data_IF_274390261932
#
_entry.id   IF_274390261932
#
_cell.length_a   1.000
_cell.length_b   1.000
_cell.length_c   1.000
_cell.angle_alpha   90.00
_cell.angle_beta   90.00
_cell.angle_gamma   90.00
#
_symmetry.space_group_name_H-M   'P 1'
#
loop_
_entity.id
_entity.type
_entity.pdbx_description
1 polymer ?
#
# COMPACT_ATOMS: atom_id res chain seq x y z
N UNK A 1 10.84 -9.28 32.35
CA UNK A 1 9.54 -9.51 32.41
C UNK A 1 8.51 -8.62 33.22
N UNK A 2 8.28 -7.51 32.08
CA UNK A 2 7.37 -6.74 32.34
C UNK A 2 5.94 -6.51 31.57
N UNK A 3 4.87 -6.99 31.87
CA UNK A 3 3.66 -6.93 30.81
C UNK A 3 3.25 -5.54 30.01
N UNK A 4 3.65 -4.68 29.41
CA UNK A 4 2.80 -3.69 29.03
C UNK A 4 1.37 -4.22 28.89
N UNK A 5 1.01 -3.96 29.96
CA UNK A 5 -0.66 -3.70 29.73
C UNK A 5 -1.44 -2.54 29.24
N UNK A 6 -2.24 -2.01 27.88
CA UNK A 6 -2.85 -1.39 27.37
C UNK A 6 -3.65 -0.97 28.01
N UNK A 7 -3.54 0.16 28.54
CA UNK A 7 -4.47 0.74 29.38
C UNK A 7 -5.97 0.59 28.94
N UNK A 8 -7.00 0.40 29.99
CA UNK A 8 -8.82 0.11 29.86
C UNK A 8 -8.89 1.19 29.46
N UNK A 9 -10.18 1.24 29.11
CA UNK A 9 -10.93 2.14 28.55
C UNK A 9 -11.09 2.88 30.21
N UNK A 10 -11.54 2.21 31.16
CA UNK A 10 -11.77 3.31 32.41
C UNK A 10 -10.54 3.95 33.14
N UNK A 11 -9.40 3.30 32.72
CA UNK A 11 -8.04 4.47 32.90
C UNK A 11 -7.73 5.79 32.23
N UNK A 12 -8.28 5.65 30.61
CA UNK A 12 -8.66 6.56 30.14
C UNK A 12 -9.35 7.72 30.29
N UNK A 13 -10.27 7.09 30.83
CA UNK A 13 -11.39 8.12 30.96
C UNK A 13 -10.72 9.00 32.63
N UNK A 14 -10.14 8.43 33.29
CA UNK A 14 -9.74 8.55 34.37
C UNK A 14 -8.24 10.01 34.07
N UNK A 15 -7.49 9.57 33.00
CA UNK A 15 -6.93 10.65 32.55
C UNK A 15 -6.86 11.08 31.90
N UNK A 16 -8.31 11.25 30.86
CA UNK A 16 -9.04 12.64 29.91
C UNK A 16 -9.56 13.36 31.12
N UNK A 17 -10.14 12.80 32.00
CA UNK A 17 -10.89 13.58 33.15
C UNK A 17 -9.75 14.14 34.29
N UNK A 18 -8.52 13.85 34.62
CA UNK A 18 -7.31 14.41 35.25
C UNK A 18 -6.47 15.27 34.02
N UNK A 19 -6.62 15.34 33.37
CA UNK A 19 -6.07 16.56 32.14
C UNK A 19 -7.19 17.41 31.65
N UNK A 20 -8.17 17.30 31.43
CA UNK A 20 -9.50 18.47 31.98
C UNK A 20 -9.18 19.26 33.34
N UNK A 21 -9.15 18.66 34.65
CA UNK A 21 -8.88 19.12 35.64
C UNK A 21 -7.50 19.89 35.77
N UNK A 22 -6.38 19.56 34.79
CA UNK A 22 -5.43 20.30 35.39
C UNK A 22 -4.75 21.34 34.24
N UNK A 23 -5.72 21.53 32.86
CA UNK A 23 -6.15 22.35 32.12
C UNK A 23 -6.42 23.67 32.88
N UNK A 24 -7.81 23.09 34.08
CA UNK A 24 -8.87 24.30 34.66
C UNK A 24 -7.89 24.93 35.65
N UNK A 25 -6.29 24.74 35.94
CA UNK A 25 -6.05 25.72 36.68
C UNK A 25 -5.06 26.95 36.56
N UNK A 26 -5.40 27.01 35.64
CA UNK A 26 -4.66 28.52 34.88
C UNK A 26 -5.25 29.84 34.98
N UNK A 27 -6.34 29.61 35.04
CA UNK A 27 -7.57 31.27 35.29
C UNK A 27 -8.69 31.08 36.23
N UNK A 28 -8.58 32.50 37.03
CA UNK A 28 -9.11 32.77 38.32
C UNK A 28 -10.99 32.20 38.28
N UNK A 29 -11.02 31.95 39.07
CA UNK A 29 -12.48 31.60 39.87
C UNK A 29 -13.59 32.80 39.82
N UNK A 30 -14.58 32.51 38.54
CA UNK A 30 -16.07 32.66 39.33
C UNK A 30 -16.78 31.77 38.35
N UNK A 31 -17.24 30.57 38.90
CA UNK A 31 -18.63 30.11 37.92
C UNK A 31 -18.59 28.47 37.42
N UNK A 32 -17.44 27.56 38.01
CA UNK A 32 -17.51 26.65 37.34
C UNK A 32 -17.53 25.50 38.59
N UNK A 33 -18.29 25.87 39.90
CA UNK A 33 -18.86 24.62 40.90
C UNK A 33 -19.44 23.18 40.22
N UNK A 34 -19.26 22.70 38.92
CA UNK A 34 -20.20 21.69 38.59
C UNK A 34 -19.35 20.43 38.17
N UNK A 35 -19.14 19.73 39.46
CA UNK A 35 -18.97 18.37 39.25
C UNK A 35 -19.69 18.13 37.91
N UNK A 36 -19.35 17.23 37.15
CA UNK A 36 -20.13 16.86 35.94
C UNK A 36 -21.37 16.56 36.37
N UNK A 37 -22.53 16.41 35.87
CA UNK A 37 -23.48 16.53 36.42
C UNK A 37 -24.03 15.39 36.07
N UNK A 38 -24.90 14.72 37.31
CA UNK A 38 -24.99 12.78 36.81
C UNK A 38 -25.66 12.43 35.62
N UNK A 39 -26.64 13.55 35.02
CA UNK A 39 -27.68 13.32 33.78
C UNK A 39 -26.53 13.63 32.13
N UNK A 40 -25.67 14.27 32.62
CA UNK A 40 -24.61 14.45 31.57
C UNK A 40 -23.37 12.98 31.62
N UNK A 41 -23.38 12.59 32.57
CA UNK A 41 -22.69 11.27 32.88
C UNK A 41 -23.47 9.85 32.11
N UNK A 42 -24.42 9.60 32.48
CA UNK A 42 -25.61 9.07 31.90
C UNK A 42 -25.70 8.90 30.25
N UNK A 43 -25.63 10.41 30.00
CA UNK A 43 -26.30 10.41 28.21
C UNK A 43 -24.48 10.23 27.99
N UNK A 44 -23.41 10.41 28.20
CA UNK A 44 -22.30 10.14 27.68
C UNK A 44 -22.02 8.66 27.95
N UNK A 45 -22.33 7.67 28.72
CA UNK A 45 -22.75 6.34 29.46
C UNK A 45 -23.62 5.63 28.33
N UNK A 46 -24.46 6.12 27.56
CA UNK A 46 -25.26 6.07 26.89
C UNK A 46 -24.78 6.11 25.36
N UNK A 47 -24.24 7.29 24.99
CA UNK A 47 -24.03 7.15 23.67
C UNK A 47 -22.77 5.94 23.72
N UNK A 48 -21.93 6.44 24.64
CA UNK A 48 -20.75 5.40 24.26
C UNK A 48 -21.13 4.31 24.41
N UNK A 49 -22.39 3.58 25.40
CA UNK A 49 -23.42 2.45 24.72
C UNK A 49 -24.10 2.22 23.27
N UNK A 50 -24.29 3.17 23.58
CA UNK A 50 -24.73 3.24 21.86
C UNK A 50 -24.09 3.09 20.52
N UNK A 51 -22.93 4.04 20.80
CA UNK A 51 -21.66 3.87 19.52
C UNK A 51 -20.48 2.66 19.82
N UNK A 52 -20.52 2.09 21.52
CA UNK A 52 -19.59 1.23 20.96
C UNK A 52 -20.05 -0.30 21.92
N UNK A 53 -21.54 0.09 22.09
CA UNK A 53 -22.12 -1.27 22.82
C UNK A 53 -23.08 -1.91 21.67
N UNK A 54 -22.89 -2.04 20.45
CA UNK A 54 -23.22 -2.62 19.45
C UNK A 54 -21.67 -3.03 18.99
N UNK A 55 -20.53 -3.14 20.17
CA UNK A 55 -19.57 -4.25 20.05
C UNK A 55 -19.66 -5.79 19.55
N UNK A 56 -20.31 -5.84 18.09
CA UNK A 56 -20.64 -6.80 17.82
C UNK A 56 -19.19 -7.51 17.55
N UNK A 57 -18.81 -9.03 18.05
CA UNK A 57 -17.73 -9.64 17.68
C UNK A 57 -17.12 -9.42 16.47
N UNK A 58 -16.15 -8.75 16.11
CA UNK A 58 -15.39 -8.82 14.80
C UNK A 58 -15.60 -10.24 13.73
N UNK A 59 -14.89 -10.97 14.69
CA UNK A 59 -14.85 -12.34 13.87
C UNK A 59 -16.14 -12.82 13.54
N UNK A 60 -17.56 -12.92 14.21
CA UNK A 60 -18.79 -13.28 14.14
C UNK A 60 -19.25 -12.14 12.53
N UNK A 61 -18.81 -10.50 12.71
CA UNK A 61 -18.96 -9.68 11.31
C UNK A 61 -18.77 -10.46 10.26
N UNK A 62 -16.89 -10.53 10.27
CA UNK A 62 -16.33 -10.87 9.50
C UNK A 62 -17.15 -12.53 8.54
N UNK A 63 -17.45 -13.59 9.91
CA UNK A 63 -18.33 -14.69 9.10
C UNK A 63 -19.44 -14.13 8.09
N UNK A 64 -20.05 -13.06 8.78
CA UNK A 64 -21.37 -13.19 8.26
C UNK A 64 -21.36 -12.64 6.60
N UNK A 65 -20.32 -11.44 6.69
CA UNK A 65 -19.98 -11.03 5.33
C UNK A 65 -19.60 -12.54 4.43
N UNK A 66 -18.73 -13.18 4.80
CA UNK A 66 -18.25 -14.19 4.08
C UNK A 66 -19.43 -15.33 3.44
N UNK A 67 -20.09 -15.58 4.36
CA UNK A 67 -21.17 -16.00 4.35
C UNK A 67 -22.16 -15.10 3.32
N UNK A 68 -22.34 -13.95 3.27
CA UNK A 68 -23.24 -12.91 1.85
C UNK A 68 -22.31 -13.44 0.89
N UNK A 69 -20.82 -13.03 0.78
CA UNK A 69 -20.27 -13.13 -0.40
C UNK A 69 -20.18 -14.62 -1.51
N UNK A 70 -20.36 -15.81 -0.18
CA UNK A 70 -20.66 -16.72 -0.76
C UNK A 70 -22.06 -17.21 -1.40
N UNK A 71 -22.90 -16.59 -0.46
CA UNK A 71 -24.41 -17.04 -1.47
C UNK A 71 -24.64 -16.45 -2.47
N UNK A 72 -25.63 -17.62 -3.35
CA UNK A 72 -26.39 -16.99 -4.58
C UNK A 72 -26.70 -16.36 -4.11
N UNK A 73 -28.34 -16.39 -3.63
CA UNK A 73 -28.93 -15.40 -3.52
C UNK A 73 -28.88 -14.17 -3.21
N UNK A 74 -27.76 -13.41 -2.65
CA UNK A 74 -27.31 -12.29 -2.53
C UNK A 74 -26.82 -11.46 -3.51
N UNK A 75 -27.96 -9.87 -3.05
CA UNK A 75 -27.28 -9.12 -4.53
C UNK A 75 -26.45 -9.14 -4.50
N UNK A 76 -26.05 -7.88 -5.46
CA UNK A 76 -24.44 -7.09 -5.97
C UNK A 76 -24.46 -5.99 -4.67
N UNK A 77 -25.38 -5.25 -4.05
CA UNK A 77 -25.67 -4.52 -3.18
C UNK A 77 -25.21 -5.27 -1.62
N UNK A 78 -25.47 -6.43 -1.27
CA UNK A 78 -25.24 -7.00 0.07
C UNK A 78 -23.99 -7.09 -0.25
N UNK A 79 -23.60 -7.65 -1.52
CA UNK A 79 -21.71 -7.99 -1.53
C UNK A 79 -21.13 -6.98 -1.45
N UNK A 80 -21.32 -6.22 -2.26
CA UNK A 80 -20.66 -4.69 -2.24
C UNK A 80 -20.28 -4.57 -0.53
N UNK A 81 -21.79 -4.09 -0.23
CA UNK A 81 -21.75 -3.63 1.50
C UNK A 81 -20.59 -4.45 2.29
N UNK A 82 -21.07 -6.09 2.12
CA UNK A 82 -19.63 -6.71 2.96
C UNK A 82 -18.74 -6.58 2.56
N UNK A 83 -18.19 -6.51 1.31
CA UNK A 83 -16.65 -5.55 1.40
C UNK A 83 -16.51 -4.78 1.92
N UNK A 84 -16.99 -3.34 1.54
CA UNK A 84 -16.61 -2.62 2.61
C UNK A 84 -16.54 -2.67 4.04
N UNK A 85 -17.49 -3.58 4.35
CA UNK A 85 -17.34 -3.69 6.19
C UNK A 85 -16.26 -4.74 6.64
N UNK A 86 -16.07 -6.09 5.40
CA UNK A 86 -14.55 -6.38 5.89
C UNK A 86 -13.28 -5.33 5.38
N UNK A 87 -13.25 -4.36 4.55
CA UNK A 87 -12.12 -3.26 4.64
C UNK A 87 -12.47 -2.68 6.09
N UNK A 88 -13.23 -2.12 6.10
CA UNK A 88 -13.52 -1.34 7.87
C UNK A 88 -13.07 -2.27 8.94
N UNK A 89 -13.14 -3.21 9.08
CA UNK A 89 -12.61 -4.39 9.99
C UNK A 89 -11.29 -4.58 10.14
N UNK A 90 -10.97 -5.32 9.12
CA UNK A 90 -9.44 -5.80 8.75
C UNK A 90 -8.45 -4.48 8.86
N UNK A 91 -8.80 -3.06 8.89
CA UNK A 91 -7.88 -2.17 9.38
C UNK A 91 -6.77 -2.24 10.87
N UNK A 92 -7.33 -3.34 11.71
CA UNK A 92 -6.64 -4.07 12.38
C UNK A 92 -6.20 -5.04 12.28
N UNK A 93 -4.54 -5.40 12.32
CA UNK A 93 -3.76 -6.69 12.55
C UNK A 93 -4.34 -7.69 13.12
N UNK A 94 -4.73 -7.93 14.06
CA UNK A 94 -5.73 -8.89 14.74
C UNK A 94 -6.76 -9.34 13.73
N UNK A 95 -7.65 -8.72 13.20
CA UNK A 95 -8.78 -8.64 12.91
C UNK A 95 -8.49 -9.52 11.76
N UNK A 96 -7.39 -9.02 11.18
CA UNK A 96 -6.37 -9.28 9.31
C UNK A 96 -6.08 -11.13 9.68
N UNK A 97 -5.28 -10.94 10.48
CA UNK A 97 -5.00 -12.06 11.03
C UNK A 97 -6.26 -13.51 11.41
N UNK A 98 -7.35 -13.05 11.84
CA UNK A 98 -8.54 -13.85 12.17
C UNK A 98 -9.14 -13.99 11.02
N UNK A 99 -9.62 -13.20 9.98
CA UNK A 99 -9.96 -13.23 8.29
C UNK A 99 -9.39 -14.65 7.59
N UNK A 100 -7.95 -14.54 7.96
CA UNK A 100 -7.68 -15.82 7.14
C UNK A 100 -7.48 -16.82 7.85
N UNK A 101 -7.64 -17.25 9.32
CA UNK A 101 -8.23 -18.31 10.39
C UNK A 101 -9.57 -18.69 9.93
N UNK A 102 -10.60 -17.66 9.42
CA UNK A 102 -11.93 -18.37 9.50
C UNK A 102 -12.01 -18.71 7.80
N UNK A 103 -11.57 -18.61 7.26
CA UNK A 103 -11.47 -18.68 5.69
C UNK A 103 -11.24 -17.68 4.74
N UNK A 104 -10.94 -16.40 4.78
CA UNK A 104 -11.73 -15.61 4.55
C UNK A 104 -10.68 -15.55 2.69
N UNK A 105 -9.42 -16.06 2.89
CA UNK A 105 -8.76 -15.63 1.74
C UNK A 105 -9.30 -16.28 0.10
N UNK A 106 -9.63 -17.11 0.54
CA UNK A 106 -10.49 -18.43 -1.00
C UNK A 106 -11.66 -17.53 -1.21
N UNK A 107 -12.31 -16.95 -0.29
CA UNK A 107 -13.74 -15.94 -0.53
C UNK A 107 -13.46 -14.96 -1.42
N UNK A 108 -12.34 -14.38 -0.52
CA UNK A 108 -11.67 -12.91 -1.52
C UNK A 108 -11.20 -13.28 -2.78
N UNK A 109 -10.16 -14.29 -2.74
CA UNK A 109 -9.62 -14.48 -4.22
C UNK A 109 -10.59 -14.96 -4.99
N UNK A 110 -11.76 -15.82 -4.81
CA UNK A 110 -13.11 -15.41 -5.72
C UNK A 110 -13.56 -14.61 -6.62
N UNK A 111 -13.48 -13.53 -5.56
CA UNK A 111 -14.48 -12.12 -5.96
C UNK A 111 -13.10 -11.66 -6.51
N UNK A 112 -12.03 -11.42 -6.22
CA UNK A 112 -11.07 -11.09 -7.06
C UNK A 112 -10.66 -11.87 -8.66
N UNK A 113 -11.28 -12.86 -8.76
CA UNK A 113 -11.21 -13.62 -10.17
C UNK A 113 -12.53 -14.08 -10.66
N UNK A 114 -13.52 -14.03 -10.18
CA UNK A 114 -15.17 -14.19 -10.66
C UNK A 114 -15.38 -13.50 -11.82
N UNK A 115 -15.95 -14.24 -12.45
CA UNK A 115 -16.25 -13.73 -13.86
C UNK A 115 -17.79 -13.27 -13.92
N UNK A 116 -18.29 -13.32 -12.86
CA UNK A 116 -19.30 -12.61 -12.24
C UNK A 116 -19.27 -11.30 -11.11
N UNK A 117 -17.87 -11.34 -10.58
CA UNK A 117 -17.65 -10.45 -10.27
C UNK A 117 -17.30 -9.10 -11.07
N UNK A 118 -18.05 -8.07 -10.95
CA UNK A 118 -18.09 -7.20 -11.62
C UNK A 118 -16.51 -5.95 -11.26
N UNK A 119 -16.35 -5.08 -11.52
CA UNK A 119 -14.87 -4.25 -11.89
C UNK A 119 -14.66 -3.81 -10.43
N UNK A 120 -15.66 -3.28 -9.68
CA UNK A 120 -16.16 -2.90 -8.14
C UNK A 120 -15.45 -4.01 -7.37
N UNK A 121 -16.12 -5.28 -7.51
CA UNK A 121 -15.77 -6.01 -6.39
C UNK A 121 -14.14 -7.14 -6.76
N UNK A 122 -14.01 -6.61 -7.60
CA UNK A 122 -12.62 -7.11 -7.71
C UNK A 122 -11.31 -5.96 -7.39
N UNK A 123 -12.12 -5.00 -7.43
CA UNK A 123 -11.14 -3.93 -7.05
C UNK A 123 -11.43 -3.70 -5.75
N UNK A 124 -12.42 -4.10 -4.65
CA UNK A 124 -12.36 -4.08 -3.48
C UNK A 124 -11.78 -4.98 -2.42
N UNK A 125 -11.61 -6.67 -2.89
CA UNK A 125 -11.13 -7.63 -2.71
C UNK A 125 -9.36 -7.12 -3.16
N UNK A 126 -9.30 -6.80 -4.34
CA UNK A 126 -7.85 -6.10 -4.06
C UNK A 126 -7.16 -4.81 -3.21
N UNK A 127 -8.15 -4.55 -2.48
CA UNK A 127 -7.99 -3.60 -1.65
C UNK A 127 -7.62 -3.95 -0.47
N UNK A 128 -8.72 -5.08 0.01
CA UNK A 128 -8.81 -5.82 1.29
C UNK A 128 -7.52 -6.61 1.31
N UNK A 129 -6.92 -7.35 0.05
CA UNK A 129 -6.14 -8.07 -0.02
C UNK A 129 -4.57 -7.08 0.71
N UNK A 130 -4.63 -6.09 0.17
CA UNK A 130 -3.56 -4.49 0.19
C UNK A 130 -3.34 -4.78 1.47
N UNK A 131 -4.57 -4.10 2.24
CA UNK A 131 -4.67 -3.90 3.73
C UNK A 131 -4.65 -5.19 4.72
N UNK A 132 -4.53 -6.29 4.14
CA UNK A 132 -3.94 -7.97 4.94
C UNK A 132 -2.75 -7.69 5.12
N UNK A 133 -2.05 -7.48 3.89
CA UNK A 133 -0.63 -7.81 3.97
C UNK A 133 0.30 -6.26 4.61
N UNK A 134 -0.66 -5.08 4.51
CA UNK A 134 0.48 -3.82 4.71
C UNK A 134 1.02 -4.14 6.39
N UNK A 135 2.23 -4.73 6.19
CA UNK A 135 2.96 -4.47 7.48
C UNK A 135 2.59 -5.64 8.80
N UNK A 136 2.46 -6.60 7.94
CA UNK A 136 1.78 -7.71 8.86
C UNK A 136 2.17 -8.67 7.76
N UNK A 137 3.29 -9.57 8.82
CA UNK A 137 4.24 -10.48 8.09
C UNK A 137 3.91 -12.08 8.01
N UNK A 138 2.18 -12.22 9.43
CA UNK A 138 1.08 -13.44 9.12
C UNK A 138 0.86 -13.72 7.79
N UNK A 139 0.04 -12.64 7.65
CA UNK A 139 -0.55 -12.69 6.32
C UNK A 139 0.15 -12.69 5.20
N UNK A 140 1.29 -11.87 5.03
CA UNK A 140 1.84 -12.47 3.58
C UNK A 140 2.48 -13.70 3.83
N UNK A 141 3.60 -14.09 4.61
CA UNK A 141 3.56 -15.38 5.00
C UNK A 141 2.60 -16.90 4.01
N UNK A 142 1.35 -16.42 4.74
CA UNK A 142 -0.15 -16.97 4.60
C UNK A 142 -0.26 -16.82 3.16
N UNK A 143 -0.02 -15.87 2.62
CA UNK A 143 -0.61 -15.66 1.07
C UNK A 143 0.95 -16.53 0.12
N UNK A 144 1.82 -16.27 0.45
CA UNK A 144 2.96 -17.21 -0.05
C UNK A 144 2.58 -18.95 0.04
N UNK A 145 2.63 -19.46 1.20
CA UNK A 145 2.16 -20.73 1.49
C UNK A 145 1.19 -21.32 0.22
N UNK A 146 -0.29 -19.78 0.34
CA UNK A 146 -1.15 -20.30 0.06
C UNK A 146 -0.81 -20.15 -1.09
N UNK A 147 0.39 -19.86 -2.40
CA UNK A 147 0.05 -20.13 -3.72
C UNK A 147 -0.75 -18.98 -3.86
N UNK A 148 -1.33 -17.76 -3.69
CA UNK A 148 -1.77 -16.73 -4.09
C UNK A 148 -0.93 -15.35 -5.20
N UNK A 149 0.30 -15.43 -4.61
CA UNK A 149 1.23 -14.86 -5.48
C UNK A 149 1.31 -14.56 -7.14
N UNK A 150 1.23 -16.06 -7.76
CA UNK A 150 1.16 -16.34 -8.85
C UNK A 150 -0.11 -16.15 -9.92
N UNK A 151 -1.23 -16.28 -8.82
CA UNK A 151 -2.77 -16.08 -9.13
C UNK A 151 -2.93 -14.37 -9.03
N UNK A 152 -2.34 -13.50 -8.36
CA UNK A 152 -2.44 -11.76 -8.67
C UNK A 152 -1.42 -11.62 -9.82
N UNK A 153 -0.17 -12.18 -9.84
CA UNK A 153 0.33 -11.68 -10.97
C UNK A 153 -0.14 -11.93 -12.07
N UNK A 154 -1.17 -13.16 -12.42
CA UNK A 154 -1.83 -13.53 -13.39
C UNK A 154 -2.72 -12.51 -13.62
N UNK A 155 -3.48 -12.14 -12.63
CA UNK A 155 -4.65 -11.56 -12.69
C UNK A 155 -4.16 -9.79 -13.02
N UNK A 156 -3.17 -9.69 -12.46
CA UNK A 156 -2.75 -8.39 -13.03
C UNK A 156 -2.56 -8.14 -14.54
N UNK A 157 -1.74 -8.87 -15.16
CA UNK A 157 -1.25 -9.31 -16.79
C UNK A 157 -2.91 -8.84 -17.27
N UNK A 158 -4.07 -9.60 -17.06
CA UNK A 158 -5.35 -10.08 -17.43
C UNK A 158 -6.33 -8.71 -16.93
N UNK A 159 -6.34 -8.24 -16.27
CA UNK A 159 -7.18 -7.10 -15.67
C UNK A 159 -6.79 -5.85 -16.49
N UNK A 160 -8.29 -5.26 -17.00
CA UNK A 160 -8.68 -4.50 -17.89
C UNK A 160 -9.16 -3.31 -17.10
N UNK A 161 -9.39 -3.30 -16.05
CA UNK A 161 -9.90 -1.77 -15.28
C UNK A 161 -9.01 -1.41 -14.59
N UNK A 162 -8.61 -0.17 -14.74
CA UNK A 162 -7.31 0.68 -14.44
C UNK A 162 -7.13 0.83 -12.78
N UNK A 163 -8.65 0.92 -12.15
CA UNK A 163 -8.35 1.13 -10.69
C UNK A 163 -8.12 0.12 -9.48
N UNK A 164 -8.87 -1.04 -10.49
CA UNK A 164 -8.27 -2.64 -10.35
C UNK A 164 -7.11 -2.76 -10.22
N UNK A 165 -6.49 -2.92 -11.38
CA UNK A 165 -5.11 -3.33 -11.46
C UNK A 165 -4.01 -2.33 -10.40
N UNK A 166 -4.23 -0.81 -10.49
CA UNK A 166 -4.45 -0.20 -9.02
C UNK A 166 -4.00 -0.67 -7.65
N UNK A 167 -5.46 -1.45 -7.36
CA UNK A 167 -5.46 -1.95 -6.11
C UNK A 167 -4.34 -3.24 -5.99
N UNK A 168 -4.39 -4.19 -6.97
CA UNK A 168 -3.35 -5.21 -7.25
C UNK A 168 -1.79 -5.03 -7.21
N UNK A 169 -1.61 -4.17 -7.79
CA UNK A 169 -0.51 -3.47 -7.48
C UNK A 169 -0.06 -3.27 -6.36
N UNK A 170 -1.10 -2.36 -5.88
CA UNK A 170 -0.80 -2.25 -3.90
C UNK A 170 -1.00 -3.50 -3.30
N UNK A 171 -1.50 -4.50 -3.39
CA UNK A 171 -1.62 -6.04 -2.61
C UNK A 171 0.03 -6.74 -3.27
N UNK A 172 0.45 -6.83 -3.95
CA UNK A 172 2.13 -6.98 -4.17
C UNK A 172 2.65 -6.33 -3.70
N UNK A 173 2.80 -5.06 -3.94
CA UNK A 173 3.61 -3.78 -3.18
C UNK A 173 3.76 -4.21 -1.81
N UNK A 174 2.44 -4.18 -1.02
CA UNK A 174 2.18 -5.00 0.24
C UNK A 174 2.55 -6.39 0.97
N UNK A 175 2.87 -7.02 -0.09
CA UNK A 175 3.05 -8.27 0.06
C UNK A 175 4.68 -8.39 0.19
N UNK A 176 4.94 -7.99 -0.68
CA UNK A 176 6.84 -7.94 -0.96
C UNK A 176 7.50 -6.87 0.08
N UNK A 177 7.08 -5.67 1.14
CA UNK A 177 7.31 -5.48 1.48
C UNK A 177 8.20 -5.34 2.90
N UNK A 178 9.56 -5.80 3.23
CA UNK A 178 9.91 -6.28 4.19
C UNK A 178 9.42 -7.41 4.49
N UNK A 179 9.18 -8.73 2.92
CA UNK A 179 9.37 -9.50 3.24
C UNK A 179 9.81 -10.60 2.39
N UNK A 180 10.92 -11.03 3.12
CA UNK A 180 12.04 -11.65 1.97
C UNK A 180 11.76 -13.23 1.28
N UNK A 181 10.13 -13.88 1.87
CA UNK A 181 9.86 -14.44 1.69
C UNK A 181 9.40 -14.53 0.42
N UNK A 182 8.27 -14.02 0.42
CA UNK A 182 7.89 -12.87 -1.12
C UNK A 182 8.59 -12.98 -1.91
N UNK A 183 9.39 -12.09 -1.36
CA UNK A 183 10.42 -11.14 -2.10
C UNK A 183 11.00 -12.63 -3.33
N UNK A 184 11.75 -13.54 -2.45
CA UNK A 184 12.08 -14.35 -3.18
C UNK A 184 10.90 -15.61 -4.19
N UNK A 185 9.85 -15.52 -3.31
CA UNK A 185 8.69 -16.36 -4.12
C UNK A 185 8.42 -15.22 -5.74
N UNK A 186 8.65 -14.39 -5.75
CA UNK A 186 8.42 -13.38 -7.17
C UNK A 186 9.77 -13.29 -7.57
N UNK A 187 10.96 -13.65 -6.93
CA UNK A 187 12.10 -13.65 -8.52
C UNK A 187 12.13 -14.94 -8.66
N UNK A 188 11.23 -16.04 -8.32
CA UNK A 188 11.19 -17.36 -8.71
C UNK A 188 10.23 -17.46 -10.17
N UNK A 189 8.97 -16.17 -9.57
CA UNK A 189 7.92 -16.22 -11.17
C UNK A 189 8.53 -15.39 -11.90
N UNK A 190 9.46 -14.91 -12.37
CA UNK A 190 9.53 -13.93 -12.94
C UNK A 190 9.00 -12.50 -12.80
N UNK A 191 8.96 -12.25 -11.67
CA UNK A 191 7.39 -11.18 -11.05
C UNK A 191 8.05 -9.84 -11.73
N UNK A 192 9.32 -9.30 -11.54
CA UNK A 192 9.85 -8.44 -11.99
C UNK A 192 9.94 -8.19 -13.78
N UNK A 193 9.91 -8.94 -14.50
CA UNK A 193 9.50 -9.45 -15.85
C UNK A 193 8.12 -9.01 -16.20
N UNK A 194 7.39 -9.52 -15.26
CA UNK A 194 5.47 -9.35 -15.08
C UNK A 194 4.86 -7.49 -14.98
N UNK A 195 5.90 -7.42 -14.08
CA UNK A 195 5.23 -5.68 -13.15
C UNK A 195 5.75 -5.14 -14.95
N UNK A 196 7.41 -5.39 -15.14
CA UNK A 196 7.63 -4.25 -16.23
C UNK A 196 6.84 -4.69 -17.02
N UNK A 197 6.82 -5.73 -17.77
CA UNK A 197 5.56 -5.82 -19.21
C UNK A 197 4.33 -4.90 -18.67
N UNK A 198 3.79 -4.94 -17.43
CA UNK A 198 2.39 -4.36 -17.27
C UNK A 198 2.72 -2.92 -17.07
N UNK A 199 3.87 -2.23 -16.74
CA UNK A 199 4.16 -0.42 -16.73
C UNK A 199 4.34 -0.12 -17.99
N UNK A 200 5.21 -0.73 -18.91
CA UNK A 200 5.73 -0.29 -20.06
C UNK A 200 4.61 -0.23 -21.14
N UNK A 201 3.22 -1.60 -21.51
CA UNK A 201 2.56 -1.74 -21.50
C UNK A 201 1.22 -0.21 -21.36
N UNK A 202 1.25 -0.20 -20.14
CA UNK A 202 -0.15 0.47 -19.10
C UNK A 202 0.31 2.66 -20.19
N UNK A 203 -0.69 2.49 -20.47
CA UNK A 203 -1.24 3.87 -20.37
C UNK A 203 -1.67 4.69 -18.90
N UNK A 204 -1.80 4.20 -18.34
CA UNK A 204 -2.71 4.78 -17.02
C UNK A 204 -1.08 5.29 -16.34
N UNK A 205 -0.77 6.61 -15.91
CA UNK A 205 0.30 7.32 -15.48
C UNK A 205 0.03 7.14 -13.69
N UNK A 206 -1.05 6.57 -13.21
CA UNK A 206 -0.90 6.38 -11.57
C UNK A 206 -0.85 5.01 -11.30
N UNK A 207 -0.95 3.97 -12.70
CA UNK A 207 -0.35 2.77 -12.38
C UNK A 207 1.25 2.44 -12.51
N UNK A 208 1.26 3.55 -13.50
CA UNK A 208 3.24 3.83 -13.99
C UNK A 208 3.86 4.26 -12.31
N UNK A 209 3.28 4.98 -12.14
CA UNK A 209 3.76 6.00 -10.42
C UNK A 209 3.73 5.06 -9.49
N UNK A 210 3.00 4.02 -9.53
CA UNK A 210 2.87 2.97 -8.12
C UNK A 210 3.65 1.71 -8.55
N UNK A 211 3.86 1.83 -9.73
CA UNK A 211 4.82 0.54 -10.11
C UNK A 211 6.13 1.02 -9.88
N UNK A 212 6.42 2.29 -10.03
CA UNK A 212 7.94 2.90 -10.05
C UNK A 212 8.09 3.05 -8.49
N UNK A 213 7.38 3.47 -7.41
CA UNK A 213 7.30 3.75 -6.37
C UNK A 213 7.26 2.30 -5.37
N UNK A 214 6.91 1.17 -5.98
CA UNK A 214 7.06 -0.17 -6.03
C UNK A 214 8.43 -0.54 -5.97
N UNK A 215 9.27 -0.74 -7.29
CA UNK A 215 10.20 -0.63 -7.83
C UNK A 215 11.01 -0.46 -7.10
N UNK A 216 11.45 1.14 -6.48
CA UNK A 216 12.37 1.97 -5.59
C UNK A 216 12.21 0.79 -4.44
N UNK A 217 10.85 0.63 -3.83
CA UNK A 217 10.76 0.30 -2.71
C UNK A 217 11.80 -0.85 -2.56
N UNK A 218 11.49 -2.26 -3.62
CA UNK A 218 12.04 -3.84 -3.60
C UNK A 218 13.60 -3.51 -3.89
N UNK A 219 14.27 -2.49 -4.60
CA UNK A 219 15.03 -2.77 -5.10
C UNK A 219 16.30 -1.82 -4.01
N UNK A 220 15.18 -1.18 -2.95
CA UNK A 220 16.09 -0.78 -1.91
C UNK A 220 16.32 -1.45 -0.69
N UNK A 221 15.26 -2.55 -0.87
CA UNK A 221 15.08 -4.05 0.13
C UNK A 221 16.27 -5.31 -0.18
N UNK A 222 16.72 -4.77 -1.53
CA UNK A 222 16.96 -6.49 -2.12
C UNK A 222 17.66 -6.38 -3.05
N UNK A 223 19.04 -6.42 -3.36
CA UNK A 223 19.78 -6.09 -3.79
C UNK A 223 19.76 -7.40 -5.51
N UNK A 224 19.51 -8.68 -5.34
CA UNK A 224 19.34 -9.07 -6.61
C UNK A 224 17.86 -8.87 -7.13
N UNK A 225 17.39 -7.87 -7.17
CA UNK A 225 16.05 -7.12 -7.51
C UNK A 225 17.14 -6.30 -8.94
N UNK A 226 18.21 -5.54 -8.00
CA UNK A 226 18.91 -4.39 -8.74
C UNK A 226 19.97 -5.17 -9.99
N UNK A 227 20.01 -6.32 -9.48
CA UNK A 227 21.19 -7.13 -10.22
C UNK A 227 19.96 -7.45 -12.01
N UNK A 228 18.60 -8.40 -11.24
CA UNK A 228 17.86 -8.71 -11.87
C UNK A 228 17.55 -7.59 -13.31
N UNK A 229 16.97 -6.50 -12.84
CA UNK A 229 16.31 -5.29 -13.89
C UNK A 229 17.55 -4.78 -14.43
N UNK A 230 19.28 -4.80 -13.95
CA UNK A 230 20.05 -4.56 -14.43
C UNK A 230 20.23 -5.24 -16.17
N UNK A 231 20.24 -6.92 -15.99
CA UNK A 231 19.58 -7.81 -16.92
C UNK A 231 19.15 -7.86 -18.16
N UNK A 232 17.98 -7.10 -17.46
CA UNK A 232 16.64 -6.91 -18.50
C UNK A 232 17.34 -5.70 -19.29
N UNK A 233 18.10 -4.79 -18.90
CA UNK A 233 17.90 -3.44 -20.07
C UNK A 233 17.01 -2.85 -19.31
N UNK A 234 16.40 -2.12 -18.50
CA UNK A 234 15.29 -1.80 -17.82
C UNK A 234 15.85 -0.01 -18.30
N UNK A 235 17.18 0.13 -18.35
CA UNK A 235 17.72 1.50 -18.23
C UNK A 235 17.06 2.39 -19.24
N UNK A 236 17.68 1.26 -20.42
CA UNK A 236 16.57 2.15 -21.68
C UNK A 236 15.19 2.75 -21.62
N UNK A 237 14.19 1.33 -21.14
CA UNK A 237 12.56 1.91 -20.70
C UNK A 237 12.34 3.23 -19.92
N UNK A 238 13.29 3.15 -18.52
CA UNK A 238 13.12 3.86 -17.79
C UNK A 238 13.20 5.49 -18.11
N UNK A 239 14.63 5.46 -19.11
CA UNK A 239 14.87 6.75 -19.34
C UNK A 239 13.87 7.18 -20.81
N UNK A 240 13.43 6.43 -21.44
CA UNK A 240 12.23 6.49 -22.45
C UNK A 240 11.37 7.12 -21.94
N UNK A 241 10.67 6.49 -20.47
CA UNK A 241 9.29 7.26 -19.93
C UNK A 241 10.07 8.40 -19.08
N UNK A 242 11.11 8.57 -18.99
CA UNK A 242 11.44 9.83 -18.26
C UNK A 242 11.56 11.07 -19.10
N UNK A 243 11.77 10.87 -20.27
CA UNK A 243 11.67 11.72 -21.23
C UNK A 243 10.79 12.07 -22.27
N UNK A 244 9.57 11.15 -22.34
CA UNK A 244 8.27 11.93 -22.75
C UNK A 244 7.55 13.15 -21.92
N UNK A 245 7.53 14.02 -22.40
CA UNK A 245 7.23 15.02 -22.05
C UNK A 245 5.78 15.29 -21.10
N UNK A 246 5.23 14.71 -22.15
CA UNK A 246 3.17 14.83 -22.11
C UNK A 246 3.00 13.93 -21.35
N UNK A 247 3.70 12.78 -20.83
CA UNK A 247 2.52 11.88 -19.99
C UNK A 247 3.28 11.52 -18.80
N UNK A 248 4.65 11.98 -18.70
CA UNK A 248 5.50 12.03 -16.99
C UNK A 248 4.60 12.72 -15.86
N UNK A 249 4.03 12.28 -14.76
CA UNK A 249 3.73 12.42 -13.60
C UNK A 249 5.21 13.44 -12.92
N UNK A 250 4.58 14.33 -12.24
CA UNK A 250 6.22 14.76 -11.08
C UNK A 250 6.45 13.60 -10.36
N UNK A 251 5.23 13.15 -9.56
CA UNK A 251 5.86 11.59 -8.68
C UNK A 251 6.07 10.36 -9.86
N UNK A 252 5.98 10.19 -10.95
CA UNK A 252 6.73 9.24 -11.95
C UNK A 252 7.52 9.50 -11.98
N UNK A 253 8.54 10.53 -12.20
CA UNK A 253 9.88 10.98 -12.48
C UNK A 253 10.74 10.52 -11.62
N UNK A 254 10.24 11.24 -10.74
CA UNK A 254 10.86 11.22 -9.13
C UNK A 254 11.22 9.88 -9.14
N UNK A 255 9.97 9.17 -9.20
CA UNK A 255 10.64 7.08 -8.33
C UNK A 255 11.15 6.77 -9.42
N UNK A 256 11.05 7.02 -10.93
CA UNK A 256 12.07 6.75 -12.04
C UNK A 256 13.30 6.93 -11.48
N UNK A 257 13.62 8.28 -11.44
CA UNK A 257 14.86 8.83 -11.27
C UNK A 257 15.41 7.97 -9.95
N UNK A 258 14.56 7.68 -9.00
CA UNK A 258 14.91 7.06 -7.67
C UNK A 258 15.69 5.78 -8.17
N UNK A 259 14.52 5.18 -8.50
CA UNK A 259 14.89 3.34 -9.53
C UNK A 259 16.54 3.51 -10.15
N UNK A 260 16.36 4.51 -10.76
CA UNK A 260 17.61 4.52 -11.85
C UNK A 260 18.69 5.47 -10.63
N UNK A 261 18.78 6.25 -9.53
CA UNK A 261 20.19 6.49 -8.70
C UNK A 261 20.40 4.93 -8.02
N UNK A 262 19.09 4.31 -8.06
CA UNK A 262 19.85 3.16 -7.14
C UNK A 262 20.29 2.15 -7.67
N UNK A 263 20.10 1.41 -8.91
CA UNK A 263 20.52 0.71 -9.39
C UNK A 263 21.50 1.16 -10.52
N UNK A 264 22.05 2.49 -10.64
CA UNK A 264 23.29 3.07 -11.57
C UNK A 264 24.38 3.18 -10.58
N UNK A 265 24.14 3.56 -9.14
CA UNK A 265 24.53 2.99 -7.80
C UNK A 265 25.66 1.48 -7.50
N UNK A 266 24.43 0.53 -7.83
CA UNK A 266 25.15 -0.46 -7.84
C UNK A 266 25.34 -1.93 -8.66
N UNK A 267 25.00 -1.10 -10.34
CA UNK A 267 24.83 -2.04 -11.12
C UNK A 267 26.40 -1.31 -12.43
N UNK A 268 27.06 -1.81 -12.39
CA UNK A 268 28.19 -1.68 -13.75
C UNK A 268 27.32 -1.94 -15.09
N UNK A 269 26.56 -2.80 -14.91
CA UNK A 269 25.65 -2.61 -16.29
C UNK A 269 25.11 -2.00 -16.64
N UNK A 270 24.41 -1.80 -16.16
CA UNK A 270 23.29 -0.36 -15.63
C UNK A 270 23.99 1.16 -16.03
N UNK A 271 25.29 1.34 -15.49
CA UNK A 271 25.85 2.25 -16.10
C UNK A 271 26.73 2.34 -16.88
N UNK A 272 26.96 1.21 -17.56
CA UNK A 272 27.01 1.11 -19.21
C UNK A 272 25.77 1.65 -20.23
N UNK A 273 24.81 0.87 -19.69
CA UNK A 273 23.21 0.72 -20.32
C UNK A 273 22.92 2.53 -20.16
N UNK A 274 23.20 3.38 -19.26
CA UNK A 274 23.06 4.87 -19.14
C UNK A 274 24.06 5.68 -20.47
N UNK A 275 24.90 5.20 -20.26
CA UNK A 275 26.12 5.98 -20.76
C UNK A 275 26.01 6.03 -22.10
N UNK A 276 24.97 4.80 -22.78
CA UNK A 276 25.12 4.96 -24.72
C UNK A 276 24.54 6.17 -24.58
N UNK A 277 25.16 6.46 -26.06
CA UNK A 277 24.83 8.13 -26.86
C UNK A 277 23.73 8.73 -26.91
N UNK A 278 23.02 7.21 -27.63
CA UNK A 278 21.32 7.59 -27.85
C UNK A 278 20.15 7.27 -27.05
N UNK A 279 20.80 7.23 -25.74
CA UNK A 279 20.08 7.70 -24.49
C UNK A 279 20.00 9.44 -24.24
N UNK A 280 20.88 9.82 -24.23
CA UNK A 280 21.34 11.58 -24.10
C UNK A 280 21.14 11.56 -22.62
N UNK A 281 21.20 10.43 -21.87
CA UNK A 281 20.60 10.60 -20.32
C UNK A 281 21.45 12.08 -19.39
N UNK A 282 22.89 12.27 -19.77
CA UNK A 282 23.49 12.93 -18.80
C UNK A 282 23.03 14.61 -19.01
N UNK A 283 22.72 14.77 -20.68
CA UNK A 283 22.39 16.15 -21.33
C UNK A 283 21.01 16.32 -20.44
N UNK A 284 19.84 15.34 -20.80
CA UNK A 284 18.46 15.25 -20.28
C UNK A 284 18.44 15.53 -18.96
N UNK A 285 19.22 14.59 -17.87
CA UNK A 285 19.30 14.92 -16.76
C UNK A 285 19.89 16.67 -16.61
N UNK A 286 20.69 17.05 -16.73
CA UNK A 286 21.18 18.43 -16.53
C UNK A 286 20.03 19.19 -16.82
N UNK A 287 20.15 19.37 -17.87
CA UNK A 287 18.24 19.83 -18.26
C UNK A 287 17.26 20.11 -17.39
N UNK A 288 17.52 18.86 -16.79
CA UNK A 288 15.91 18.60 -15.99
C UNK A 288 16.41 19.69 -14.83
N UNK A 289 17.97 19.53 -14.68
CA UNK A 289 17.69 20.36 -13.44
C UNK A 289 17.75 21.29 -13.16
N UNK A 290 18.33 22.34 -14.14
CA UNK A 290 17.86 23.78 -14.43
C UNK A 290 16.66 23.82 -14.25
N UNK A 291 15.38 23.02 -14.83
CA UNK A 291 14.20 23.08 -14.95
C UNK A 291 12.97 23.44 -13.51
N UNK A 292 14.38 22.15 -12.82
CA UNK A 292 13.47 22.28 -11.65
C UNK A 292 14.53 22.94 -10.50
N UNK A 293 15.27 23.41 -10.77
CA UNK A 293 16.07 24.39 -9.92
C UNK A 293 15.44 25.45 -8.74
N UNK A 294 14.93 25.37 -7.91
CA UNK A 294 15.03 26.17 -6.41
C UNK A 294 13.48 26.06 -6.07
N UNK A 295 12.62 24.91 -6.61
CA UNK A 295 11.29 24.49 -6.42
C UNK A 295 11.50 23.36 -5.31
N UNK A 296 11.31 23.52 -3.93
CA UNK A 296 10.86 22.65 -3.16
C UNK A 296 10.14 20.95 -3.22
N UNK A 297 9.20 21.38 -3.90
CA UNK A 297 8.35 20.27 -4.50
C UNK A 297 9.15 18.79 -5.10
N UNK A 298 10.27 19.65 -5.89
CA UNK A 298 10.81 18.80 -6.62
C UNK A 298 12.81 17.93 -6.14
N UNK A 299 12.61 18.36 -4.89
CA UNK A 299 13.99 18.50 -4.16
C UNK A 299 14.31 16.91 -4.17
N UNK A 300 13.69 15.94 -3.81
CA UNK A 300 13.84 14.43 -4.39
C UNK A 300 14.37 14.33 -5.31
N UNK A 301 13.73 14.99 -6.20
CA UNK A 301 14.27 14.27 -7.74
C UNK A 301 15.40 14.81 -8.05
N UNK A 302 15.91 16.08 -7.83
CA UNK A 302 16.84 17.03 -8.04
C UNK A 302 18.04 16.35 -7.07
N UNK A 303 17.94 15.86 -5.67
CA UNK A 303 19.17 14.89 -5.44
C UNK A 303 19.54 13.69 -5.85
N UNK A 304 18.42 13.03 -6.50
CA UNK A 304 18.46 11.89 -7.10
C UNK A 304 19.07 12.03 -8.41
N UNK A 305 18.94 12.90 -8.76
CA UNK A 305 19.61 13.24 -10.56
C UNK A 305 20.98 13.78 -10.11
N UNK A 306 21.63 14.39 -9.10
CA UNK A 306 22.89 14.52 -9.19
C UNK A 306 23.73 13.55 -8.47
N UNK A 307 22.73 12.42 -7.73
CA UNK A 307 23.56 11.50 -7.61
C UNK A 307 23.71 10.84 -8.90
N UNK A 308 22.96 9.95 -9.81
CA UNK A 308 23.03 9.67 -11.30
C UNK A 308 24.36 10.56 -12.13
N UNK A 309 24.31 11.82 -11.76
CA UNK A 309 25.14 12.65 -12.83
C UNK A 309 26.99 12.34 -11.98
N UNK A 310 26.68 11.71 -10.75
CA UNK A 310 28.13 11.74 -10.18
C UNK A 310 28.82 10.01 -10.69
N UNK A 311 27.59 9.74 -11.19
CA UNK A 311 28.17 7.82 -11.28
C UNK A 311 27.61 7.64 -12.72
N UNK A 312 27.45 8.35 -13.91
CA UNK A 312 27.86 8.21 -14.95
C UNK A 312 29.20 8.73 -15.20
N UNK A 313 29.87 7.61 -16.60
CA UNK A 313 31.26 8.07 -17.00
C UNK A 313 31.12 9.20 -17.33
#
# INVERSE_FOLDING_TARGET
>A
MERNSNPQPKDLLNMAIQASVEVGKAEDTAGMNGLMDPERRKWLESVMASVFGQNIDPVKQMKSCLAVLESLEADETQKSHSLDVLLSLTESIDVANDLFKIGGFPVLQACLTGSESGGEFRQKAAEIFSQLMQNNPFCQAKAVEGGYLPLWLDQMEKETQPQTRIKLLSALSSLLRSSPEAQRAFEQLDGLSALLRCMISSKDGKFQTSAAFMLSRVCSENAAFIDHLAKMGFVHHFVALLQQKETASSQLREHLTEVLSIVLRHSALARQDAAERQLNLPAFLQQRQKEIAGQEEFQEESEYIEEILKVLP
#
